data_IF_835712907606
#
_entry.id   IF_835712907606
#
_cell.length_a   1.000
_cell.length_b   1.000
_cell.length_c   1.000
_cell.angle_alpha   90.00
_cell.angle_beta   90.00
_cell.angle_gamma   90.00
#
_symmetry.space_group_name_H-M   'P 1'
#
loop_
_entity.id
_entity.type
_entity.pdbx_description
1 polymer ?
#
# COMPACT_ATOMS: atom_id res chain seq x y z
N UNK A 1 5.55 -13.80 9.97
CA UNK A 1 5.80 -14.49 8.90
C UNK A 1 5.37 -13.52 7.43
N UNK A 2 4.95 -12.41 8.32
CA UNK A 2 4.79 -11.35 7.52
C UNK A 2 5.82 -10.58 6.92
N UNK A 3 6.02 -10.09 5.60
CA UNK A 3 7.15 -9.42 5.12
C UNK A 3 7.53 -7.89 4.66
N UNK A 4 5.89 -7.55 4.18
CA UNK A 4 5.59 -6.11 3.67
C UNK A 4 4.68 -6.31 2.53
N UNK A 5 4.74 -4.96 1.81
CA UNK A 5 4.57 -4.82 0.97
C UNK A 5 5.45 -5.05 -0.27
N UNK A 6 5.23 -5.97 -1.57
CA UNK A 6 6.26 -6.24 -2.93
C UNK A 6 6.23 -5.14 -4.23
N UNK A 7 7.15 -4.70 -4.46
CA UNK A 7 6.84 -3.91 -5.80
C UNK A 7 7.43 -2.71 -6.10
N UNK A 8 7.25 -1.80 -6.52
CA UNK A 8 8.39 0.03 -7.06
C UNK A 8 8.38 0.35 -5.24
N UNK A 9 7.80 0.59 -4.43
CA UNK A 9 7.66 1.16 -3.18
C UNK A 9 7.41 0.18 -2.00
N UNK A 10 7.51 -0.98 -2.66
CA UNK A 10 8.10 -2.49 -1.49
C UNK A 10 8.96 -2.33 -0.48
N UNK A 11 8.91 -2.91 0.85
CA UNK A 11 9.83 -3.57 1.41
C UNK A 11 10.52 -4.31 0.45
N UNK A 12 12.44 -4.19 1.09
CA UNK A 12 13.51 -4.65 0.72
C UNK A 12 13.25 -6.25 0.46
N UNK A 13 13.06 -6.68 1.78
CA UNK A 13 12.86 -7.69 2.07
C UNK A 13 12.07 -8.11 1.33
N UNK A 14 10.39 -7.86 0.99
CA UNK A 14 9.06 -8.38 0.56
C UNK A 14 9.94 -9.10 -0.95
N UNK A 15 10.67 -8.18 -1.56
CA UNK A 15 11.13 -8.14 -2.98
C UNK A 15 11.78 -9.47 -3.71
N UNK A 16 13.05 -9.56 -2.08
CA UNK A 16 13.99 -10.05 -2.28
C UNK A 16 13.70 -11.45 -1.90
N UNK A 17 12.52 -11.77 -0.97
CA UNK A 17 11.47 -13.29 -0.87
C UNK A 17 10.96 -13.23 -1.76
N UNK A 18 10.20 -12.54 -2.85
CA UNK A 18 9.30 -13.06 -4.22
C UNK A 18 10.14 -13.45 -5.00
N UNK A 19 11.40 -12.66 -5.07
CA UNK A 19 12.50 -12.53 -6.05
C UNK A 19 13.61 -14.02 -6.28
N UNK A 20 13.33 -14.51 -4.74
CA UNK A 20 14.12 -16.06 -4.52
C UNK A 20 12.82 -17.47 -4.64
N UNK A 21 11.79 -16.81 -4.06
CA UNK A 21 10.70 -17.71 -4.19
C UNK A 21 10.53 -18.96 -5.57
N UNK A 22 10.56 -20.04 -5.16
CA UNK A 22 10.51 -21.39 -5.82
C UNK A 22 9.18 -21.79 -6.27
N UNK A 23 8.21 -20.88 -5.52
CA UNK A 23 6.76 -21.39 -5.78
C UNK A 23 6.01 -19.70 -5.15
N UNK A 24 5.38 -19.40 -6.07
CA UNK A 24 4.31 -18.05 -6.05
C UNK A 24 3.25 -18.55 -5.58
N UNK A 25 2.01 -18.33 -4.72
CA UNK A 25 0.72 -18.62 -4.86
C UNK A 25 0.24 -17.41 -4.85
N UNK A 26 -0.24 -16.58 -5.78
CA UNK A 26 -0.70 -15.19 -6.21
C UNK A 26 -2.17 -15.64 -5.88
N UNK A 27 -3.09 -14.58 -5.16
CA UNK A 27 -4.21 -14.82 -4.24
C UNK A 27 -5.31 -13.74 -5.06
N UNK A 28 -6.15 -12.84 -5.60
CA UNK A 28 -6.73 -12.22 -5.61
C UNK A 28 -6.55 -11.07 -6.61
N UNK A 29 -5.15 -11.34 -7.29
CA UNK A 29 -3.62 -10.00 -7.64
C UNK A 29 -3.47 -9.99 -8.92
N UNK A 30 -3.10 -9.57 -9.39
CA UNK A 30 -3.66 -8.77 -11.26
C UNK A 30 -2.15 -8.68 -11.59
N UNK A 31 -0.75 -9.13 -10.32
CA UNK A 31 0.50 -9.01 -10.79
C UNK A 31 0.79 -8.03 -11.56
N UNK A 32 0.52 -6.04 -11.21
CA UNK A 32 0.53 -5.20 -12.10
C UNK A 32 1.74 -4.45 -12.37
N UNK A 33 2.36 -4.09 -13.25
CA UNK A 33 3.55 -3.71 -13.60
C UNK A 33 3.71 -2.35 -11.86
N UNK A 34 3.50 -1.89 -11.58
CA UNK A 34 3.76 -1.35 -9.84
C UNK A 34 4.27 -2.73 -9.07
N UNK A 35 3.67 -3.60 -9.09
CA UNK A 35 4.24 -4.95 -8.03
C UNK A 35 5.26 -5.44 -9.16
N UNK A 36 5.16 -6.14 -10.30
CA UNK A 36 6.53 -6.79 -10.95
C UNK A 36 7.34 -6.08 -11.66
N UNK A 37 7.73 -4.74 -11.91
CA UNK A 37 8.60 -3.70 -12.41
C UNK A 37 8.77 -4.62 -13.77
N UNK A 38 10.36 -5.23 -13.69
CA UNK A 38 10.57 -6.05 -15.01
C UNK A 38 9.70 -7.20 -15.16
N UNK A 39 8.88 -7.68 -15.73
CA UNK A 39 8.47 -9.06 -15.98
C UNK A 39 9.60 -10.16 -15.47
N UNK A 40 10.59 -10.07 -16.09
CA UNK A 40 11.81 -10.56 -16.65
C UNK A 40 12.47 -11.39 -14.96
N UNK A 41 12.32 -10.35 -14.18
CA UNK A 41 13.39 -10.17 -13.19
C UNK A 41 12.64 -10.50 -12.39
N UNK A 42 11.00 -10.58 -12.40
CA UNK A 42 10.13 -10.71 -11.36
C UNK A 42 9.46 -12.07 -10.90
N UNK A 43 10.40 -12.66 -10.11
CA UNK A 43 10.37 -14.31 -9.30
C UNK A 43 11.43 -14.90 -10.31
N UNK A 44 12.34 -15.26 -11.19
CA UNK A 44 12.95 -15.54 -11.96
C UNK A 44 12.78 -17.21 -11.89
N UNK A 45 12.01 -18.12 -12.29
CA UNK A 45 12.22 -19.69 -12.41
C UNK A 45 11.01 -19.99 -11.85
N UNK A 46 10.35 -18.72 -10.95
CA UNK A 46 9.22 -19.74 -10.21
C UNK A 46 7.77 -20.18 -10.42
N UNK A 47 7.45 -21.21 -9.93
CA UNK A 47 6.15 -21.99 -10.20
C UNK A 47 5.16 -20.47 -9.90
N UNK A 48 4.20 -20.05 -10.78
CA UNK A 48 3.05 -19.22 -10.61
C UNK A 48 1.64 -19.90 -10.34
N UNK A 49 1.35 -19.87 -9.29
CA UNK A 49 -0.18 -20.97 -8.83
C UNK A 49 -1.09 -19.68 -8.66
N UNK A 50 -2.37 -19.23 -9.50
CA UNK A 50 -2.98 -17.87 -9.73
C UNK A 50 -4.26 -18.78 -9.31
N UNK A 51 -5.25 -17.50 -8.39
CA UNK A 51 -6.43 -17.75 -8.06
C UNK A 51 -7.12 -16.38 -8.16
N UNK A 52 -7.71 -16.43 -9.25
CA UNK A 52 -8.46 -15.20 -9.51
C UNK A 52 -9.60 -15.69 -10.27
N UNK A 53 -10.82 -14.43 -9.83
CA UNK A 53 -11.88 -14.71 -9.94
C UNK A 53 -12.18 -14.07 -11.64
N UNK A 54 -11.65 -13.32 -12.30
CA UNK A 54 -11.50 -12.58 -13.94
C UNK A 54 -11.07 -14.07 -14.12
N UNK A 55 -10.87 -14.39 -15.20
CA UNK A 55 -10.24 -15.06 -16.32
C UNK A 55 -9.41 -14.37 -17.33
N UNK A 56 -9.21 -13.27 -17.36
CA UNK A 56 -8.85 -12.24 -18.28
C UNK A 56 -7.89 -11.50 -17.33
N UNK A 57 -7.50 -11.75 -16.14
CA UNK A 57 -6.44 -11.53 -15.62
C UNK A 57 -4.93 -12.77 -15.35
N UNK A 58 -5.75 -14.04 -15.49
CA UNK A 58 -4.96 -15.49 -15.72
C UNK A 58 -4.01 -15.44 -16.73
N UNK A 59 -2.68 -15.52 -16.63
CA UNK A 59 -1.30 -15.55 -17.95
C UNK A 59 -1.46 -14.16 -18.24
N UNK A 60 -2.27 -12.76 -17.87
CA UNK A 60 -1.75 -11.24 -18.96
C UNK A 60 -1.00 -11.18 -18.62
N UNK A 61 -0.11 -10.78 -17.50
CA UNK A 61 1.37 -10.82 -17.74
C UNK A 61 2.09 -11.56 -16.99
N UNK A 62 1.89 -12.89 -16.50
CA UNK A 62 2.92 -13.56 -15.80
C UNK A 62 2.30 -15.09 -16.42
N UNK A 63 2.95 -16.11 -16.46
CA UNK A 63 2.80 -17.48 -17.48
C UNK A 63 2.37 -18.32 -16.12
N UNK A 64 1.76 -18.93 -15.91
CA UNK A 64 0.55 -20.00 -14.57
C UNK A 64 1.03 -21.28 -14.92
N UNK A 65 1.76 -22.10 -14.00
CA UNK A 65 1.62 -23.67 -14.20
C UNK A 65 0.13 -24.22 -14.13
N UNK A 66 -0.56 -23.56 -12.60
CA UNK A 66 -1.66 -24.00 -12.73
C UNK A 66 -2.95 -22.60 -11.74
N UNK A 67 -3.73 -22.71 -12.74
CA UNK A 67 -4.62 -21.41 -12.22
C UNK A 67 -6.04 -22.00 -11.39
N UNK A 68 -6.80 -21.08 -10.85
CA UNK A 68 -8.22 -21.21 -10.40
C UNK A 68 -9.06 -20.34 -10.60
N UNK A 69 -9.72 -20.04 -11.19
CA UNK A 69 -10.54 -19.42 -11.86
C UNK A 69 -11.63 -19.55 -11.14
N UNK A 70 -12.07 -18.30 -10.38
CA UNK A 70 -13.07 -18.80 -8.68
C UNK A 70 -12.58 -17.52 -7.52
N UNK A 71 -13.90 -17.62 -7.00
CA UNK A 71 -14.02 -17.08 -5.68
C UNK A 71 -12.31 -17.47 -4.52
N UNK A 72 -11.56 -16.59 -4.40
CA UNK A 72 -10.67 -16.82 -3.95
C UNK A 72 -10.88 -17.41 -2.41
N UNK A 73 -11.60 -17.29 -1.49
CA UNK A 73 -12.31 -17.79 -0.56
C UNK A 73 -12.79 -18.99 -0.94
N UNK A 74 -13.19 -19.24 -1.26
CA UNK A 74 -14.03 -20.86 -1.86
C UNK A 74 -12.40 -21.89 -2.04
N UNK A 75 -11.68 -20.77 -3.24
CA UNK A 75 -10.70 -22.00 -3.51
C UNK A 75 -9.65 -21.83 -2.28
N UNK A 76 -9.58 -21.38 -1.99
CA UNK A 76 -8.23 -21.19 -0.22
C UNK A 76 -9.30 -22.59 0.59
N UNK A 77 -10.10 -22.13 0.67
CA UNK A 77 -11.05 -23.15 1.56
C UNK A 77 -10.68 -24.66 1.18
N UNK A 78 -11.00 -24.77 -0.15
CA UNK A 78 -10.46 -26.16 -0.90
C UNK A 78 -9.34 -26.98 -0.45
N UNK A 79 -8.52 -25.53 -0.74
CA UNK A 79 -6.48 -25.99 -0.83
C UNK A 79 -6.72 -26.30 0.71
N UNK A 80 -7.09 -25.71 2.07
CA UNK A 80 -6.82 -26.13 3.15
C UNK A 80 -7.51 -27.28 3.79
N UNK A 81 -8.62 -27.37 3.19
CA UNK A 81 -9.25 -28.62 3.52
C UNK A 81 -8.51 -30.00 2.94
N UNK A 82 -8.20 -30.06 1.65
CA UNK A 82 -7.31 -30.76 0.93
C UNK A 82 -5.74 -30.84 1.82
N UNK A 83 -5.26 -29.98 2.00
CA UNK A 83 -3.96 -30.03 2.73
C UNK A 83 -4.16 -30.47 4.40
N UNK A 84 -5.16 -30.56 4.68
CA UNK A 84 -4.96 -31.09 6.47
C UNK A 84 -5.59 -32.13 6.32
N UNK A 85 -5.43 -32.87 4.88
CA UNK A 85 -5.66 -34.68 4.95
C UNK A 85 -4.83 -35.17 4.68
N UNK A 86 -3.81 -34.17 4.71
CA UNK A 86 -2.60 -34.88 3.86
C UNK A 86 -1.93 -34.88 5.13
N UNK A 87 -0.64 -35.98 5.32
CA UNK A 87 0.56 -36.59 6.03
C UNK A 87 1.40 -35.69 6.05
N UNK A 88 1.33 -34.59 6.18
CA UNK A 88 2.47 -33.43 5.51
C UNK A 88 3.78 -33.82 6.83
N UNK A 89 4.38 -33.83 6.28
CA UNK A 89 5.94 -33.66 7.86
C UNK A 89 6.02 -31.96 8.14
N UNK A 90 5.52 -31.56 9.07
CA UNK A 90 5.39 -30.27 9.69
C UNK A 90 6.78 -30.00 10.08
N UNK A 91 7.62 -30.59 9.38
CA UNK A 91 9.20 -29.52 9.28
C UNK A 91 8.94 -28.24 8.89
N UNK A 92 8.79 -27.34 9.60
CA UNK A 92 8.25 -25.98 8.78
C UNK A 92 10.13 -26.05 8.28
N UNK A 93 10.22 -24.92 7.03
CA UNK A 93 11.43 -24.92 6.38
C UNK A 93 12.21 -23.90 6.91
N UNK A 94 13.07 -24.44 7.77
CA UNK A 94 13.89 -23.46 8.88
C UNK A 94 14.67 -22.69 8.13
N UNK A 95 15.23 -23.48 7.32
CA UNK A 95 16.12 -23.21 5.73
C UNK A 95 15.35 -21.90 5.55
N UNK A 96 14.17 -21.58 4.85
CA UNK A 96 13.31 -20.35 4.52
C UNK A 96 12.98 -19.10 5.12
N UNK A 97 13.09 -20.25 6.65
CA UNK A 97 12.72 -19.10 7.47
C UNK A 97 14.01 -18.09 7.77
N UNK A 98 15.00 -18.79 7.94
CA UNK A 98 16.09 -18.43 8.01
C UNK A 98 16.19 -17.53 7.01
N UNK A 99 16.71 -17.43 6.36
CA UNK A 99 16.44 -17.05 4.93
C UNK A 99 15.72 -15.52 5.05
N UNK A 100 14.52 -15.42 5.18
CA UNK A 100 13.58 -14.63 5.60
C UNK A 100 13.89 -13.64 6.55
N UNK A 101 14.76 -14.07 7.29
CA UNK A 101 14.78 -12.86 8.81
C UNK A 101 16.13 -12.70 8.19
N UNK A 102 17.41 -13.48 7.47
CA UNK A 102 18.55 -12.36 7.18
C UNK A 102 17.64 -11.51 5.62
N UNK A 103 17.39 -11.44 5.13
CA UNK A 103 15.98 -10.46 4.45
C UNK A 103 16.15 -9.20 5.17
N UNK A 104 15.16 -9.44 6.05
CA UNK A 104 14.52 -8.56 6.85
C UNK A 104 15.87 -7.90 7.67
N UNK A 105 16.75 -9.01 8.31
CA UNK A 105 18.06 -7.58 8.62
C UNK A 105 18.65 -6.81 7.67
N UNK A 106 18.72 -7.31 6.78
CA UNK A 106 19.55 -6.46 5.74
C UNK A 106 19.17 -5.18 5.59
N UNK A 107 18.00 -4.90 5.40
CA UNK A 107 16.71 -4.15 4.92
C UNK A 107 16.35 -3.43 6.35
N UNK A 108 16.83 -3.85 7.70
CA UNK A 108 16.37 -2.81 9.03
C UNK A 108 16.83 -1.55 8.75
N UNK A 109 15.97 -0.95 9.21
CA UNK A 109 16.04 0.38 8.98
C UNK A 109 17.36 0.98 9.94
N UNK A 110 18.45 1.81 9.11
CA UNK A 110 19.65 2.17 9.92
C UNK A 110 18.97 3.41 10.56
N UNK A 111 19.73 3.90 12.01
CA UNK A 111 19.42 5.23 12.35
C UNK A 111 19.70 6.52 11.16
N UNK A 112 18.89 7.25 11.02
CA UNK A 112 18.91 8.62 10.20
C UNK A 112 19.31 9.49 11.47
N UNK A 113 19.92 10.54 11.10
CA UNK A 113 20.59 11.54 11.51
C UNK A 113 19.21 12.47 12.09
N UNK A 114 19.35 12.95 13.35
CA UNK A 114 18.42 14.04 13.77
C UNK A 114 17.76 14.69 12.87
N UNK A 115 16.67 14.97 12.71
CA UNK A 115 16.30 16.09 11.94
C UNK A 115 15.27 16.92 12.83
N UNK A 116 14.95 18.02 12.32
CA UNK A 116 14.29 19.16 13.48
C UNK A 116 12.84 19.19 12.79
N UNK A 117 12.22 18.73 11.74
CA UNK A 117 11.63 18.46 10.99
C UNK A 117 10.73 17.20 11.44
N UNK A 118 8.92 16.80 11.14
CA UNK A 118 8.61 15.71 11.37
C UNK A 118 8.72 15.04 10.15
N UNK A 119 9.53 13.58 10.51
CA UNK A 119 9.31 12.48 9.25
C UNK A 119 8.02 11.98 9.39
N UNK A 120 7.81 11.72 8.11
CA UNK A 120 5.94 10.80 7.79
C UNK A 120 6.27 9.83 8.33
N UNK A 121 7.50 8.64 8.35
CA UNK A 121 7.48 7.59 9.00
C UNK A 121 6.90 7.51 10.43
N UNK A 122 7.55 8.84 10.92
CA UNK A 122 6.77 9.03 12.57
C UNK A 122 5.44 9.47 12.42
N UNK A 123 5.10 10.48 11.78
CA UNK A 123 3.59 10.60 12.11
C UNK A 123 2.79 9.71 11.65
N UNK A 124 3.25 8.07 10.63
CA UNK A 124 2.29 7.05 10.50
C UNK A 124 2.55 6.48 11.61
N UNK A 125 3.24 6.30 12.72
CA UNK A 125 3.58 5.52 13.62
C UNK A 125 2.66 6.01 14.92
N UNK A 126 2.75 7.39 14.71
CA UNK A 126 1.65 8.10 15.69
C UNK A 126 0.37 8.11 15.43
N UNK A 127 -0.05 8.33 14.55
CA UNK A 127 -1.81 8.14 13.67
C UNK A 127 -1.85 6.46 14.57
N UNK A 128 -1.02 5.28 13.81
CA UNK A 128 -1.66 3.87 14.14
C UNK A 128 -1.73 4.06 15.78
N UNK A 129 -1.05 4.49 16.52
CA UNK A 129 -0.53 4.28 18.20
C UNK A 129 -2.27 4.74 18.40
N UNK A 130 -2.71 6.32 18.27
CA UNK A 130 -3.70 6.85 18.62
C UNK A 130 -5.52 6.29 18.02
N UNK A 131 -4.91 5.94 16.83
CA UNK A 131 -6.64 4.95 16.08
C UNK A 131 -6.66 3.83 17.02
N UNK A 132 -7.79 3.11 16.91
CA UNK A 132 -8.46 2.21 16.95
C UNK A 132 -8.28 0.97 16.36
N UNK A 133 -7.97 -0.45 16.17
CA UNK A 133 -7.61 -1.23 15.04
C UNK A 133 -8.46 -1.27 14.09
N UNK A 134 -9.43 -0.76 14.24
CA UNK A 134 -11.00 -0.95 12.99
C UNK A 134 -10.94 0.51 12.42
N UNK A 135 -10.46 2.05 12.91
CA UNK A 135 -10.85 3.16 12.04
C UNK A 135 -10.27 2.56 10.90
N UNK A 136 -11.25 3.42 9.95
CA UNK A 136 -10.98 3.56 8.48
C UNK A 136 -10.28 4.50 8.13
N UNK A 137 -9.24 4.10 6.77
CA UNK A 137 -7.85 4.94 6.49
C UNK A 137 -8.38 5.21 4.77
N UNK A 138 -7.72 6.67 4.64
CA UNK A 138 -7.87 7.15 3.25
C UNK A 138 -6.60 7.48 2.79
N UNK A 139 -6.64 7.71 1.85
CA UNK A 139 -4.54 8.42 1.02
C UNK A 139 -5.23 9.20 0.10
N UNK A 140 -4.71 10.14 0.10
CA UNK A 140 -4.45 10.93 -1.38
C UNK A 140 -3.20 10.49 -2.05
N UNK A 141 -2.85 10.91 -3.15
CA UNK A 141 -1.72 9.91 -4.02
C UNK A 141 -0.83 10.65 -3.84
N UNK A 142 0.22 10.33 -4.06
CA UNK A 142 1.99 10.47 -3.93
C UNK A 142 2.21 9.81 -2.49
N UNK A 143 4.05 11.17 -2.39
CA UNK A 143 4.63 10.20 -1.16
C UNK A 143 4.32 9.83 0.09
N UNK A 144 2.90 10.67 0.50
CA UNK A 144 1.96 10.41 2.16
C UNK A 144 1.09 9.02 1.34
N UNK A 145 0.54 9.27 0.21
CA UNK A 145 0.54 7.09 -0.21
C UNK A 145 1.47 6.48 0.37
N UNK A 146 2.71 6.13 -0.45
CA UNK A 146 3.60 5.37 -0.02
C UNK A 146 4.26 5.11 1.35
N UNK A 147 4.21 6.60 1.65
CA UNK A 147 4.43 6.46 3.68
C UNK A 147 3.56 5.47 4.26
N UNK A 148 1.91 5.92 4.10
CA UNK A 148 1.12 5.33 4.65
C UNK A 148 1.14 4.16 4.31
N UNK A 149 1.15 3.57 2.94
CA UNK A 149 1.40 2.12 2.89
C UNK A 149 2.38 1.57 3.81
N UNK A 150 3.93 1.88 3.77
CA UNK A 150 4.94 1.42 4.53
C UNK A 150 4.83 1.80 5.81
N UNK A 151 4.00 2.33 6.78
CA UNK A 151 4.59 2.78 7.92
C UNK A 151 2.92 2.54 8.72
N UNK A 152 2.20 2.69 8.27
CA UNK A 152 0.87 2.80 8.67
C UNK A 152 0.53 1.20 8.82
N UNK A 153 0.29 0.06 10.22
CA UNK A 153 -0.03 -0.73 10.06
C UNK A 153 -1.46 -1.06 10.00
N UNK A 154 -1.71 -2.04 8.61
CA UNK A 154 -3.42 -2.16 8.50
C UNK A 154 -3.88 -3.67 9.34
N UNK A 155 -4.78 -3.63 10.51
CA UNK A 155 -4.96 -5.15 10.94
C UNK A 155 -5.92 -5.57 10.95
N UNK A 156 -7.09 -4.76 9.80
CA UNK A 156 -8.25 -5.43 9.32
C UNK A 156 -8.56 -5.53 8.00
N UNK A 157 -9.08 -6.29 7.65
CA UNK A 157 -9.65 -6.14 5.66
C UNK A 157 -10.19 -4.79 5.91
N UNK A 158 -10.16 -4.29 4.96
CA UNK A 158 -11.46 -2.96 4.11
C UNK A 158 -11.29 -1.99 5.32
N UNK A 159 -9.86 -1.45 5.72
CA UNK A 159 -9.87 -0.45 6.96
C UNK A 159 -8.66 0.58 6.25
N UNK A 160 -8.43 0.13 5.34
CA UNK A 160 -7.46 1.23 4.12
C UNK A 160 -7.80 1.19 3.09
N UNK A 161 -7.78 2.38 2.87
CA UNK A 161 -8.37 2.21 1.07
C UNK A 161 -7.49 3.46 0.04
N UNK A 162 -7.43 3.46 -1.38
CA UNK A 162 -6.38 4.26 -1.87
C UNK A 162 -6.51 4.36 -3.09
N UNK A 163 -6.25 5.15 -3.94
CA UNK A 163 -6.87 4.92 -5.36
C UNK A 163 -5.46 4.33 -5.77
N UNK A 164 -4.73 3.09 -5.86
CA UNK A 164 -3.64 2.45 -6.70
C UNK A 164 -3.54 2.44 -8.59
N UNK A 165 -5.05 1.74 -9.01
CA UNK A 165 -5.09 1.62 -10.28
C UNK A 165 -4.98 2.70 -11.30
N UNK A 166 -5.35 3.85 -10.74
CA UNK A 166 -5.49 4.93 -11.87
C UNK A 166 -4.95 6.37 -11.42
N UNK A 167 -4.63 6.21 -9.78
CA UNK A 167 -3.70 7.13 -8.89
C UNK A 167 -4.33 8.24 -9.32
N UNK A 168 -5.61 8.38 -8.47
CA UNK A 168 -6.21 9.73 -8.95
C UNK A 168 -6.03 11.19 -7.65
N UNK A 169 -5.18 11.72 -7.84
CA UNK A 169 -4.95 12.62 -6.60
C UNK A 169 -6.78 13.60 -6.97
N UNK A 170 -6.92 14.06 -5.03
CA UNK A 170 -8.23 14.45 -5.15
C UNK A 170 -9.04 13.04 -4.53
N UNK A 171 -8.64 12.38 -4.09
CA UNK A 171 -9.61 11.10 -4.14
C UNK A 171 -9.95 10.52 -2.60
N UNK A 172 -8.95 11.14 -1.89
CA UNK A 172 -8.92 10.83 -0.36
C UNK A 172 -9.77 11.46 0.13
N UNK A 173 -10.04 12.66 0.53
CA UNK A 173 -10.79 13.21 1.25
C UNK A 173 -12.46 12.61 1.03
N UNK A 174 -12.94 12.71 -0.10
CA UNK A 174 -14.74 12.23 -0.89
C UNK A 174 -14.36 10.83 -0.54
N UNK A 175 -13.73 9.98 -0.65
CA UNK A 175 -13.81 9.11 -0.08
C UNK A 175 -13.94 8.77 1.63
N UNK A 176 -13.34 9.22 2.45
CA UNK A 176 -12.96 9.38 3.60
C UNK A 176 -14.89 9.59 4.31
N UNK A 177 -15.72 10.73 3.31
CA UNK A 177 -16.67 11.13 3.29
C UNK A 177 -17.70 10.07 3.05
N UNK A 178 -17.07 8.89 2.41
CA UNK A 178 -18.08 8.25 2.33
C UNK A 178 -17.89 7.07 2.81
N UNK A 179 -16.59 6.83 3.57
CA UNK A 179 -16.19 5.89 4.83
C UNK A 179 -17.12 6.06 5.40
N UNK A 180 -16.86 7.71 5.84
CA UNK A 180 -17.84 7.97 7.20
C UNK A 180 -18.88 7.80 7.14
N UNK A 181 -19.87 8.08 6.00
CA UNK A 181 -20.95 7.32 5.85
C UNK A 181 -21.75 6.22 6.07
N UNK A 182 -20.84 5.42 5.42
CA UNK A 182 -21.08 4.16 5.49
C UNK A 182 -20.82 3.62 7.22
N UNK A 183 -19.55 3.92 7.63
CA UNK A 183 -19.62 3.45 9.28
C UNK A 183 -19.07 4.89 10.03
N UNK A 184 -20.69 5.30 10.50
CA UNK A 184 -20.84 6.20 10.89
C UNK A 184 -20.38 6.13 12.63
N UNK A 185 -19.71 4.99 13.49
CA UNK A 185 -19.61 4.79 15.02
C UNK A 185 -18.08 4.88 14.75
N UNK A 186 -16.85 5.06 13.56
CA UNK A 186 -15.90 4.21 13.24
C UNK A 186 -15.06 5.84 13.47
N UNK A 187 -13.88 6.16 13.53
CA UNK A 187 -13.28 7.14 13.07
C UNK A 187 -12.84 6.99 11.77
N UNK A 188 -12.29 8.04 10.92
CA UNK A 188 -12.31 8.17 9.80
C UNK A 188 -11.28 9.13 9.69
N UNK A 189 -9.80 8.94 9.11
CA UNK A 189 -8.66 9.83 8.69
C UNK A 189 -8.11 9.68 7.14
N UNK A 190 -8.10 10.75 6.67
CA UNK A 190 -7.35 10.94 5.63
C UNK A 190 -5.94 11.59 5.63
N UNK A 191 -5.12 10.93 4.85
CA UNK A 191 -3.33 10.76 4.85
C UNK A 191 -3.34 11.57 3.64
N UNK A 192 -3.52 13.30 3.86
CA UNK A 192 -3.46 13.97 2.77
C UNK A 192 -1.65 14.06 2.20
N UNK A 193 -1.63 14.30 1.24
CA UNK A 193 -0.52 15.50 0.33
C UNK A 193 -1.59 16.81 -0.14
N UNK A 194 -0.76 18.24 0.56
CA UNK A 194 -1.13 18.83 0.23
C UNK A 194 -1.59 19.36 -1.00
N UNK A 195 -1.02 19.22 -2.24
CA UNK A 195 -1.17 19.06 -4.31
C UNK A 195 -2.55 18.14 -3.75
N UNK A 196 -2.72 17.28 -3.10
CA UNK A 196 -4.17 16.38 -3.55
C UNK A 196 -4.94 16.69 -2.44
N UNK A 197 -4.92 17.42 -1.73
CA UNK A 197 -6.04 17.68 -0.96
C UNK A 197 -6.48 18.96 -1.53
N UNK A 198 -6.11 20.09 -2.13
CA UNK A 198 -6.29 21.47 -2.43
C UNK A 198 -6.98 20.56 -3.72
N UNK A 199 -7.30 19.40 -4.48
CA UNK A 199 -7.77 19.30 -5.35
C UNK A 199 -9.60 18.82 -5.10
N UNK A 200 -9.48 18.88 -3.81
CA UNK A 200 -11.21 18.31 -3.27
C UNK A 200 -11.77 18.88 -2.41
N UNK A 201 -10.66 19.72 -2.12
CA UNK A 201 -10.71 20.79 -0.55
C UNK A 201 -12.32 21.42 -0.29
N UNK A 202 -12.93 21.92 -1.15
CA UNK A 202 -14.14 22.22 -1.41
C UNK A 202 -15.37 21.21 -0.85
N UNK A 203 -15.14 19.91 -0.92
CA UNK A 203 -15.62 18.91 0.31
C UNK A 203 -16.25 19.05 1.39
N UNK A 204 -15.07 20.11 2.12
CA UNK A 204 -15.49 20.57 3.60
C UNK A 204 -16.77 21.00 3.99
N UNK A 205 -17.31 21.40 2.56
CA UNK A 205 -18.76 22.05 2.61
C UNK A 205 -20.08 20.89 3.06
N UNK A 206 -19.64 19.59 2.05
CA UNK A 206 -20.31 18.52 2.66
C UNK A 206 -20.29 17.76 3.84
N UNK A 207 -19.30 17.73 4.12
CA UNK A 207 -19.11 17.48 6.07
C UNK A 207 -19.22 18.05 7.00
N UNK A 208 -19.35 19.17 6.88
CA UNK A 208 -20.72 20.08 7.49
C UNK A 208 -21.89 19.70 7.88
N UNK A 209 -22.16 19.62 6.27
CA UNK A 209 -23.78 19.70 5.70
C UNK A 209 -24.47 18.63 6.58
N UNK A 210 -23.98 17.34 5.88
CA UNK A 210 -23.99 15.84 6.34
C UNK A 210 -23.55 15.63 7.57
N UNK A 211 -22.87 16.19 8.19
CA UNK A 211 -22.87 15.92 9.69
C UNK A 211 -21.50 15.06 9.56
N UNK A 212 -20.70 14.10 8.47
CA UNK A 212 -19.90 13.63 8.53
C UNK A 212 -18.88 13.81 9.51
N UNK A 213 -18.10 14.16 10.32
CA UNK A 213 -16.97 14.31 11.14
C UNK A 213 -15.95 13.32 10.50
N UNK A 214 -14.65 13.79 9.70
CA UNK A 214 -13.28 13.24 9.12
C UNK A 214 -12.39 14.09 9.42
N UNK A 215 -11.45 13.43 10.02
CA UNK A 215 -9.87 13.66 10.47
C UNK A 215 -9.23 14.14 8.83
N UNK A 216 -8.71 15.03 8.72
CA UNK A 216 -7.55 14.84 7.51
C UNK A 216 -6.20 15.43 8.00
N UNK A 217 -5.40 14.75 7.57
CA UNK A 217 -3.89 15.21 7.92
C UNK A 217 -3.25 15.21 6.90
N UNK A 218 -3.27 16.38 6.90
CA UNK A 218 -2.33 17.11 6.01
C UNK A 218 -0.47 17.27 5.93
N UNK A 219 0.08 16.44 5.15
CA UNK A 219 1.35 16.37 4.97
C UNK A 219 1.85 17.40 4.16
N UNK A 220 1.59 18.73 4.44
CA UNK A 220 1.92 19.65 4.04
C UNK A 220 3.60 19.96 3.64
N UNK A 221 4.27 19.69 2.43
CA UNK A 221 5.41 19.75 1.92
C UNK A 221 5.84 21.05 0.84
N UNK A 222 4.24 21.60 0.64
CA UNK A 222 4.83 22.76 -0.57
C UNK A 222 4.31 22.23 -2.21
N UNK A 223 4.67 20.66 -2.41
CA UNK A 223 5.19 20.27 -3.42
C UNK A 223 4.03 19.30 -4.11
N UNK A 224 4.28 18.98 -5.07
CA UNK A 224 4.24 17.58 -6.10
C UNK A 224 5.77 16.72 -5.85
N UNK A 225 5.49 15.62 -4.26
CA UNK A 225 6.60 15.22 -3.72
C UNK A 225 6.73 14.29 -4.43
N UNK A 226 5.81 13.42 -4.93
CA UNK A 226 6.59 12.55 -5.77
C UNK A 226 6.76 12.33 -6.79
N UNK A 227 6.34 13.51 -7.74
CA UNK A 227 6.90 13.96 -9.59
C UNK A 227 8.36 15.06 -9.11
N UNK A 228 8.22 15.75 -8.01
CA UNK A 228 9.68 16.23 -7.58
C UNK A 228 10.50 15.22 -7.69
N UNK A 229 10.24 13.73 -6.58
CA UNK A 229 11.40 13.03 -6.25
C UNK A 229 11.87 12.43 -7.40
N UNK A 230 11.15 12.13 -8.95
CA UNK A 230 11.54 11.84 -10.20
C UNK A 230 12.31 12.85 -11.16
N UNK A 231 11.71 13.65 -10.72
CA UNK A 231 12.79 14.90 -11.24
C UNK A 231 13.90 15.04 -10.89
N UNK A 232 14.16 15.36 -9.38
CA UNK A 232 15.48 14.96 -8.50
C UNK A 232 16.59 13.40 -9.15
N UNK A 233 15.60 12.45 -9.00
CA UNK A 233 16.49 11.36 -9.47
C UNK A 233 17.04 11.19 -10.73
N UNK A 234 15.72 11.60 -11.99
CA UNK A 234 15.92 11.38 -12.78
C UNK A 234 16.20 12.28 -14.19
N UNK A 235 15.89 13.73 -13.70
CA UNK A 235 16.10 14.79 -14.44
C UNK A 235 16.90 15.79 -14.18
N UNK A 236 17.98 15.30 -13.49
CA UNK A 236 19.19 16.78 -12.68
C UNK A 236 18.96 17.36 -12.03
N UNK A 237 17.74 16.73 -11.54
CA UNK A 237 16.92 17.68 -10.12
C UNK A 237 16.25 19.18 -11.24
N UNK A 238 15.92 19.07 -12.37
CA UNK A 238 15.42 20.09 -12.87
C UNK A 238 13.59 19.67 -12.44
N UNK A 239 13.67 20.98 -11.84
CA UNK A 239 12.18 21.10 -10.88
C UNK A 239 11.12 22.46 -11.79
N UNK A 240 10.28 21.62 -11.99
CA UNK A 240 8.94 22.22 -13.45
C UNK A 240 7.45 21.79 -12.80
N UNK A 241 7.48 22.97 -12.48
CA UNK A 241 5.84 22.65 -12.34
C UNK A 241 5.94 21.95 -10.86
N UNK A 242 5.95 21.72 -10.08
CA UNK A 242 5.90 20.90 -8.87
C UNK A 242 5.71 21.52 -7.39
N UNK A 243 6.58 23.11 -7.69
CA UNK A 243 6.53 23.90 -6.15
C UNK A 243 4.97 24.75 -6.10
N UNK A 244 4.21 24.26 -5.39
CA UNK A 244 3.16 24.77 -5.09
C UNK A 244 2.82 25.91 -4.31
N UNK A 245 4.12 26.76 -4.37
CA UNK A 245 4.50 28.16 -4.25
C UNK A 245 3.41 28.71 -2.80
N UNK A 246 2.72 29.45 -2.64
CA UNK A 246 1.69 29.71 -1.79
C UNK A 246 0.50 28.51 -1.53
N UNK A 247 0.68 27.74 -0.79
CA UNK A 247 -0.86 27.22 -0.27
C UNK A 247 -1.64 28.39 0.08
N UNK A 248 -3.00 27.97 0.78
CA UNK A 248 -3.52 27.99 1.14
C UNK A 248 -3.41 27.91 2.97
N UNK A 249 -3.50 28.89 4.10
CA UNK A 249 -3.32 28.49 4.92
C UNK A 249 -4.75 27.79 5.88
N UNK A 250 -4.79 26.22 5.59
CA UNK A 250 -5.51 25.07 5.78
C UNK A 250 -5.98 24.67 7.26
N UNK A 251 -5.99 25.88 8.14
CA UNK A 251 -6.39 26.36 9.43
C UNK A 251 -7.56 27.38 9.18
N UNK A 252 -7.44 28.55 8.09
CA UNK A 252 -8.33 29.68 7.86
C UNK A 252 -9.65 29.17 6.78
#
# INVERSE_FOLDING_TARGET
LFTGLCGMHGTGEANLIVSDADVLLVVGARMSDRTTARLEDFSPGAKVVHIDIDKSEVDKNVETVTRVIGDARLALKGIIERLSRMAMDRQTNGAWLKKMEKFREQYTPQELPSNPHMKAPAVMKSLRKVLPRDALVTTEVGQNQMWAALYFDVYAPRTFFSSGGLGTMGWGFPAAIGAKAARPDLPVVDIAGDGSFGMTENNLATCVEEELPVVVVVLNNRMLGMVAQWQRLFYGRRYMAVDLGKSPDFVK
#
